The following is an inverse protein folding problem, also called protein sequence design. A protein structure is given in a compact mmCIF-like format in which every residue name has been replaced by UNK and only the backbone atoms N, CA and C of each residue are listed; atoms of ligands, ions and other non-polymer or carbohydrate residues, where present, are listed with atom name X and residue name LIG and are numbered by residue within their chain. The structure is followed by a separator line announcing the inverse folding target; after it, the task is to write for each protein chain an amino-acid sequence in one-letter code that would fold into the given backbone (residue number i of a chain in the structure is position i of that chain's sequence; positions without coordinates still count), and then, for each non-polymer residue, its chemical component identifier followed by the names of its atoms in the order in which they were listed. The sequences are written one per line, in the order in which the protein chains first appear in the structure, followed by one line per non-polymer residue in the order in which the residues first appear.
data_IF_419373400983
#
_entry.id   IF_419373400983
#
_cell.length_a   1.000
_cell.length_b   1.000
_cell.length_c   1.000
_cell.angle_alpha   90.00
_cell.angle_beta   90.00
_cell.angle_gamma   90.00
#
_symmetry.space_group_name_H-M   'P 1'
#
loop_
_entity.id
_entity.type
_entity.pdbx_description
1 polymer ?
#
# COMPACT_ATOMS: atom_id res chain seq x y z
N UNK A 1 1.17 20.96 -4.09
CA UNK A 1 0.38 20.53 -3.51
C UNK A 1 0.20 21.13 -2.09
N UNK A 2 -0.95 21.63 -1.77
CA UNK A 2 -0.76 22.28 -0.24
C UNK A 2 -0.79 20.65 0.59
N UNK A 3 0.06 21.49 1.73
CA UNK A 3 0.20 20.43 2.94
C UNK A 3 -0.32 20.46 4.45
N UNK A 4 -1.51 20.29 4.67
CA UNK A 4 -1.94 19.41 5.93
C UNK A 4 -1.21 19.34 7.20
N UNK A 5 -1.41 20.43 8.24
CA UNK A 5 -0.19 20.40 9.55
C UNK A 5 -1.11 19.61 10.57
N UNK A 6 -1.05 18.93 11.31
CA UNK A 6 -1.84 18.32 12.58
C UNK A 6 -0.66 17.71 13.58
N UNK A 7 -1.29 17.54 14.84
CA UNK A 7 -0.55 16.77 15.62
C UNK A 7 0.40 18.41 16.67
N UNK A 8 0.96 18.02 17.58
CA UNK A 8 1.97 18.81 18.85
C UNK A 8 2.68 19.75 16.87
N UNK A 9 2.90 21.24 17.52
CA UNK A 9 3.27 22.29 17.33
C UNK A 9 4.83 21.88 16.54
N UNK A 10 5.55 20.87 17.84
CA UNK A 10 7.49 20.58 17.66
C UNK A 10 7.18 19.27 16.57
N UNK A 11 6.26 18.56 16.31
CA UNK A 11 6.16 17.71 15.17
C UNK A 11 6.15 18.44 13.93
N UNK A 12 5.21 19.18 13.91
CA UNK A 12 5.05 20.07 12.39
C UNK A 12 5.85 21.49 12.15
N UNK A 13 6.82 22.09 13.18
CA UNK A 13 7.61 22.49 12.88
C UNK A 13 9.15 21.61 12.02
N UNK A 14 9.28 20.60 12.99
CA UNK A 14 10.51 19.66 12.65
C UNK A 14 10.11 18.88 10.99
N UNK A 15 8.88 18.74 11.05
CA UNK A 15 8.54 17.86 9.28
C UNK A 15 8.45 19.12 8.43
N UNK A 16 8.02 20.54 8.98
CA UNK A 16 8.43 21.45 7.87
C UNK A 16 10.01 22.27 7.87
N UNK A 17 10.24 22.03 8.80
CA UNK A 17 12.19 22.17 8.45
C UNK A 17 12.50 20.88 7.49
N UNK A 18 12.38 20.15 8.25
CA UNK A 18 13.27 18.84 7.21
C UNK A 18 12.86 18.64 5.62
N UNK A 19 11.37 19.48 5.45
CA UNK A 19 11.03 19.37 3.68
C UNK A 19 11.91 20.13 3.35
N UNK A 20 11.68 21.96 4.01
CA UNK A 20 12.79 23.21 3.35
C UNK A 20 14.09 22.24 2.93
N UNK A 21 14.63 21.97 4.06
CA UNK A 21 16.05 21.05 3.86
C UNK A 21 16.09 20.45 2.97
N UNK A 22 15.31 19.27 3.00
CA UNK A 22 15.58 18.10 2.03
C UNK A 22 15.50 18.58 0.14
N UNK A 23 14.44 20.18 -0.06
CA UNK A 23 14.21 20.40 -0.90
C UNK A 23 15.43 21.49 -1.17
N UNK A 24 15.89 22.02 -0.59
CA UNK A 24 17.59 22.37 -0.73
C UNK A 24 18.57 21.54 -0.81
N UNK A 25 18.71 20.08 -0.05
CA UNK A 25 19.79 19.60 -0.54
C UNK A 25 19.42 18.63 -1.78
N UNK A 26 18.27 18.50 -1.87
CA UNK A 26 18.27 17.50 -3.47
C UNK A 26 18.25 18.47 -4.79
N UNK A 27 18.10 19.63 -4.37
CA UNK A 27 18.35 20.87 -5.56
C UNK A 27 19.90 21.15 -5.94
N UNK A 28 20.60 21.19 -4.59
CA UNK A 28 21.99 21.41 -4.94
C UNK A 28 22.54 19.74 -5.43
N UNK A 29 22.61 19.12 -4.80
CA UNK A 29 23.16 17.65 -5.19
C UNK A 29 22.93 17.62 -6.64
N UNK A 30 21.56 17.26 -7.62
CA UNK A 30 21.04 17.96 -8.21
C UNK A 30 21.66 18.28 -9.23
N UNK A 31 22.50 20.06 -9.12
CA UNK A 31 23.31 21.12 -9.47
C UNK A 31 24.40 20.21 -9.71
N UNK A 32 25.33 19.51 -9.28
CA UNK A 32 26.35 18.80 -9.05
C UNK A 32 26.56 17.30 -9.74
N UNK A 33 25.50 16.81 -9.16
CA UNK A 33 25.33 15.44 -9.86
C UNK A 33 24.34 14.89 -10.57
N UNK A 34 23.65 15.55 -10.98
CA UNK A 34 22.61 15.33 -11.73
C UNK A 34 21.09 14.45 -10.98
N UNK A 35 20.35 13.76 -11.03
CA UNK A 35 19.37 12.89 -10.23
C UNK A 35 20.01 11.98 -10.41
N UNK A 36 19.74 11.51 -8.54
CA UNK A 36 19.82 10.05 -8.32
C UNK A 36 19.79 8.82 -9.19
N UNK A 37 18.44 8.47 -9.80
CA UNK A 37 18.65 8.05 -10.75
C UNK A 37 17.94 8.37 -11.95
N UNK A 38 18.28 8.31 -13.66
CA UNK A 38 18.48 9.02 -14.33
C UNK A 38 16.82 9.25 -14.86
N UNK A 39 15.76 8.42 -14.44
CA UNK A 39 14.12 8.67 -14.69
C UNK A 39 13.64 9.71 -13.63
N UNK A 40 14.25 10.22 -12.63
CA UNK A 40 14.29 10.55 -11.13
C UNK A 40 13.54 12.29 -11.94
N UNK A 41 12.67 12.73 -10.97
CA UNK A 41 12.36 14.13 -11.89
C UNK A 41 12.64 14.62 -9.74
N UNK A 42 13.00 16.22 -9.98
CA UNK A 42 12.76 16.93 -8.55
C UNK A 42 11.93 16.29 -7.81
N UNK A 43 10.61 15.99 -8.26
CA UNK A 43 10.14 16.08 -6.98
C UNK A 43 10.23 14.52 -6.33
N UNK A 44 10.12 13.32 -7.85
CA UNK A 44 10.66 12.25 -6.81
C UNK A 44 11.07 11.80 -5.98
N UNK A 45 12.78 12.38 -6.33
CA UNK A 45 13.85 12.48 -5.55
C UNK A 45 13.43 13.52 -4.06
N UNK A 46 12.58 14.25 -4.50
CA UNK A 46 12.75 14.89 -2.94
C UNK A 46 11.87 14.66 -2.14
N UNK A 47 10.42 14.01 -2.84
CA UNK A 47 9.59 13.08 -2.08
C UNK A 47 9.68 12.14 -1.37
N UNK A 48 10.77 11.09 -2.27
CA UNK A 48 11.46 9.85 -1.62
C UNK A 48 12.25 9.97 -0.30
N UNK A 49 13.44 11.72 -0.70
CA UNK A 49 14.12 11.53 0.32
C UNK A 49 13.61 12.27 1.61
N UNK A 50 12.64 13.21 1.31
CA UNK A 50 11.81 13.52 2.57
C UNK A 50 10.87 12.50 3.30
N UNK A 51 10.36 11.27 2.54
CA UNK A 51 9.45 10.20 3.41
C UNK A 51 10.59 9.54 4.35
N UNK A 52 11.92 8.95 3.95
CA UNK A 52 13.15 8.76 4.15
C UNK A 52 13.32 8.89 6.13
N UNK A 53 13.09 10.37 5.76
CA UNK A 53 13.86 11.33 6.52
C UNK A 53 13.02 11.42 7.97
N UNK A 54 11.55 11.30 7.40
CA UNK A 54 10.49 11.59 8.42
C UNK A 54 10.97 10.32 9.24
N UNK A 55 10.17 8.84 8.24
CA UNK A 55 10.58 7.58 8.80
C UNK A 55 11.55 7.12 9.62
N UNK A 56 12.38 7.97 9.21
CA UNK A 56 14.14 7.68 10.48
C UNK A 56 13.62 8.49 11.44
N UNK A 57 13.09 9.84 11.70
CA UNK A 57 12.80 10.59 12.67
C UNK A 57 11.75 9.95 13.77
N UNK A 58 10.16 9.12 12.79
CA UNK A 58 8.99 8.84 13.63
C UNK A 58 9.76 7.55 14.12
N UNK A 59 10.89 6.72 13.71
CA UNK A 59 11.29 5.60 14.23
C UNK A 59 12.40 5.09 15.53
N UNK A 60 12.47 7.18 15.65
CA UNK A 60 13.11 7.41 16.79
C UNK A 60 12.78 7.88 18.03
N UNK A 61 11.47 7.71 17.67
CA UNK A 61 10.42 7.92 18.70
C UNK A 61 10.08 7.26 19.87
N UNK A 62 9.94 7.36 21.58
CA UNK A 62 9.97 6.31 22.31
C UNK A 62 8.79 5.10 21.75
N UNK A 63 7.69 5.63 21.43
CA UNK A 63 6.17 5.08 21.41
C UNK A 63 5.88 4.68 20.05
N UNK A 64 5.20 3.75 19.67
CA UNK A 64 4.57 4.07 18.15
C UNK A 64 3.80 5.13 18.12
N UNK A 65 2.27 5.01 19.29
CA UNK A 65 1.54 6.40 19.20
C UNK A 65 2.29 7.46 18.86
N UNK A 66 3.27 7.58 19.14
CA UNK A 66 4.58 9.29 18.84
C UNK A 66 4.64 9.19 17.41
N UNK A 67 5.51 8.19 16.78
CA UNK A 67 5.50 7.84 15.44
C UNK A 67 4.99 8.00 14.55
N UNK A 68 3.37 7.17 14.68
CA UNK A 68 1.76 7.78 13.80
C UNK A 68 1.74 9.30 14.19
N UNK A 69 1.95 9.39 15.22
CA UNK A 69 1.59 10.53 15.40
C UNK A 69 2.37 11.80 14.47
N UNK A 70 3.68 11.51 14.81
CA UNK A 70 5.10 12.15 14.19
C UNK A 70 5.00 12.16 12.46
N UNK A 71 4.20 11.12 11.80
CA UNK A 71 3.89 10.81 10.73
C UNK A 71 2.67 11.59 9.47
N UNK A 72 1.80 11.89 10.34
CA UNK A 72 0.72 12.66 10.48
C UNK A 72 0.74 13.75 10.59
N UNK A 73 1.91 14.38 11.03
CA UNK A 73 2.48 15.85 11.21
C UNK A 73 2.19 16.61 9.79
N UNK A 74 2.64 16.25 8.87
CA UNK A 74 2.77 17.03 7.74
C UNK A 74 2.71 16.00 6.47
N UNK A 75 1.27 16.68 6.52
CA UNK A 75 0.52 15.65 5.32
C UNK A 75 0.56 15.97 3.75
N UNK A 76 0.83 15.74 2.60
CA UNK A 76 0.29 16.13 1.55
C UNK A 76 -0.99 16.31 1.45
N UNK A 77 -1.79 17.08 0.65
CA UNK A 77 -3.32 16.78 0.26
C UNK A 77 -2.96 16.94 -0.99
N UNK A 78 -3.66 15.81 -1.84
CA UNK A 78 -4.42 15.98 -3.23
C UNK A 78 -5.41 16.88 -3.46
N UNK A 79 -5.04 17.50 -4.64
CA UNK A 79 -6.26 18.07 -4.71
C UNK A 79 -7.61 17.24 -5.41
N UNK A 80 -7.18 16.12 -5.34
CA UNK A 80 -8.29 14.79 -5.92
C UNK A 80 -9.33 14.51 -5.14
N UNK A 81 -8.77 14.78 -4.04
CA UNK A 81 -9.81 14.71 -2.61
C UNK A 81 -11.07 15.48 -3.01
N UNK A 82 -10.57 16.49 -3.60
CA UNK A 82 -12.27 17.06 -3.82
C UNK A 82 -12.98 16.37 -4.84
N UNK A 83 -12.85 15.87 -5.37
CA UNK A 83 -13.74 14.63 -6.38
C UNK A 83 -14.44 13.79 -5.45
N UNK A 84 -13.92 13.51 -4.20
CA UNK A 84 -14.62 12.11 -3.60
C UNK A 84 -15.56 12.85 -2.46
N UNK A 85 -16.75 12.04 -1.97
CA UNK A 85 -17.42 12.15 -0.84
C UNK A 85 -16.68 11.00 -0.10
N UNK A 86 -16.48 11.35 1.29
CA UNK A 86 -15.32 10.54 2.21
C UNK A 86 -16.92 10.67 3.72
N UNK A 87 -17.12 9.11 3.98
CA UNK A 87 -17.74 9.16 4.70
C UNK A 87 -17.35 7.73 6.05
N UNK A 88 -17.44 8.11 7.43
CA UNK A 88 -16.89 7.13 7.91
C UNK A 88 -18.21 5.93 7.87
N UNK A 89 -17.84 4.86 8.14
CA UNK A 89 -18.35 3.99 8.44
C UNK A 89 -18.17 3.27 9.63
N UNK A 90 -18.51 2.82 10.79
CA UNK A 90 -18.47 1.66 12.48
C UNK A 90 -19.78 1.32 12.24
N UNK A 91 -19.38 -0.04 11.70
CA UNK A 91 -20.99 -0.51 11.44
C UNK A 91 -20.54 -2.27 11.52
N UNK A 92 -21.56 -3.00 12.66
CA UNK A 92 -21.68 -4.60 12.30
C UNK A 92 -20.08 -5.16 13.06
N UNK A 93 -18.51 -3.92 13.63
CA UNK A 93 -17.45 -4.60 14.16
C UNK A 93 -16.83 -4.23 13.03
N UNK A 94 -17.50 -3.41 12.03
CA UNK A 94 -16.33 -3.05 10.64
C UNK A 94 -16.12 -1.20 10.82
N UNK A 95 -15.01 -0.99 11.07
CA UNK A 95 -14.08 0.26 10.87
C UNK A 95 -13.93 0.89 9.74
N UNK A 96 -13.94 1.69 9.00
CA UNK A 96 -13.23 1.91 7.76
C UNK A 96 -14.35 3.39 7.49
N UNK A 97 -13.84 3.59 5.77
CA UNK A 97 -14.37 4.87 5.36
C UNK A 97 -14.56 4.80 3.64
N UNK A 98 -15.88 4.98 3.33
CA UNK A 98 -16.33 5.16 2.18
C UNK A 98 -15.54 6.22 1.53
N UNK A 99 -15.03 5.85 0.16
CA UNK A 99 -14.06 6.99 -0.76
C UNK A 99 -15.12 6.72 -1.95
N UNK A 100 -16.55 7.73 -1.96
CA UNK A 100 -17.31 7.90 -2.92
C UNK A 100 -16.83 8.52 -4.31
N UNK A 101 -16.36 8.38 -5.53
CA UNK A 101 -16.54 9.48 -6.28
C UNK A 101 -17.90 10.02 -6.74
N UNK A 102 -17.49 11.43 -6.96
CA UNK A 102 -19.18 12.31 -7.10
C UNK A 102 -18.95 11.90 -8.47
N UNK A 103 -18.60 11.54 -9.39
CA UNK A 103 -19.16 11.46 -10.59
C UNK A 103 -19.74 9.63 -10.70
N UNK A 104 -20.22 9.69 -11.63
CA UNK A 104 -21.03 7.93 -11.39
C UNK A 104 -19.74 7.02 -11.47
N UNK A 105 -20.29 6.08 -10.07
CA UNK A 105 -19.26 4.68 -10.07
C UNK A 105 -20.06 3.98 -10.80
N UNK A 106 -19.43 2.82 -11.22
CA UNK A 106 -20.19 1.53 -11.63
C UNK A 106 -20.24 0.99 -10.83
N UNK A 107 -20.26 -0.87 -11.46
CA UNK A 107 -20.89 -1.83 -10.20
C UNK A 107 -20.01 -2.24 -9.40
N UNK A 108 -18.80 -2.37 -9.79
CA UNK A 108 -17.13 -2.82 -8.86
C UNK A 108 -17.13 -1.59 -7.35
N UNK A 109 -17.25 -2.55 -6.38
CA UNK A 109 -16.98 -2.07 -5.00
C UNK A 109 -15.20 -2.39 -4.84
N UNK A 110 -14.16 -1.57 -3.97
CA UNK A 110 -13.04 -2.20 -4.20
C UNK A 110 -12.96 -2.00 -2.81
N UNK A 111 -12.65 -3.14 -2.07
CA UNK A 111 -12.10 -3.64 -0.47
C UNK A 111 -10.86 -2.97 -0.46
N UNK A 112 -10.33 -1.92 0.15
CA UNK A 112 -9.42 -1.22 0.40
C UNK A 112 -7.96 -1.48 1.45
N UNK A 113 -7.19 -2.24 1.65
CA UNK A 113 -6.53 -2.66 2.59
C UNK A 113 -5.34 -2.04 2.61
N UNK A 114 -4.74 -1.11 3.29
CA UNK A 114 -3.63 0.01 3.26
C UNK A 114 -2.58 -0.26 3.80
N UNK A 115 -1.48 0.07 2.97
CA UNK A 115 -0.26 -0.14 3.58
C UNK A 115 0.11 0.68 4.85
N UNK A 116 1.51 0.22 5.49
CA UNK A 116 2.09 1.11 6.64
C UNK A 116 2.77 -0.42 7.46
N UNK A 117 3.58 -1.17 7.08
CA UNK A 117 3.97 -2.47 7.77
C UNK A 117 3.04 -2.89 9.09
N UNK A 118 1.76 -2.89 8.60
CA UNK A 118 0.74 -3.24 9.70
C UNK A 118 0.87 -2.54 10.95
N UNK A 119 1.43 -1.54 11.21
CA UNK A 119 1.70 -0.62 12.01
C UNK A 119 1.36 1.09 12.18
N UNK A 120 1.37 1.28 10.83
CA UNK A 120 0.76 2.34 10.46
C UNK A 120 -0.32 2.60 9.26
N UNK A 121 -1.15 3.66 9.65
CA UNK A 121 -2.75 3.86 9.25
C UNK A 121 -2.51 5.74 9.13
N UNK A 122 -1.34 6.00 8.47
CA UNK A 122 -1.18 7.46 7.84
C UNK A 122 -2.21 8.15 7.02
N UNK A 123 -2.45 9.14 7.19
CA UNK A 123 -3.44 9.81 6.52
C UNK A 123 -3.12 10.37 4.83
N UNK A 124 -1.94 10.20 4.74
CA UNK A 124 -1.27 10.15 3.70
C UNK A 124 -1.67 9.00 2.53
N UNK A 125 -1.99 7.77 3.22
CA UNK A 125 -2.97 6.92 2.12
C UNK A 125 -4.23 7.31 1.55
N UNK A 126 -5.03 8.61 1.83
CA UNK A 126 -6.39 9.38 1.71
C UNK A 126 -6.22 9.31 0.27
N UNK A 127 -5.11 10.31 -0.15
CA UNK A 127 -4.48 10.20 -1.69
C UNK A 127 -4.75 9.05 -2.68
N UNK A 128 -3.90 7.96 -2.33
CA UNK A 128 -3.37 6.97 -2.55
C UNK A 128 -4.99 6.56 -2.70
N UNK A 129 -5.99 5.96 -1.99
CA UNK A 129 -6.63 5.61 -1.77
C UNK A 129 -7.83 6.33 -2.69
N UNK A 130 -7.96 7.55 -3.10
CA UNK A 130 -8.47 8.30 -3.52
C UNK A 130 -8.16 8.59 -5.37
N UNK A 131 -7.03 8.27 -5.86
CA UNK A 131 -6.65 7.92 -6.69
C UNK A 131 -6.91 6.35 -7.51
N UNK A 132 -6.94 5.51 -6.81
CA UNK A 132 -7.31 3.61 -6.69
C UNK A 132 -9.26 3.92 -7.22
N UNK A 133 -9.53 5.04 -6.31
CA UNK A 133 -11.56 4.69 -6.23
C UNK A 133 -11.74 5.61 -7.23
N UNK A 134 -10.68 6.84 -7.91
CA UNK A 134 -10.81 7.60 -8.95
C UNK A 134 -10.44 6.86 -10.73
N UNK A 135 -9.38 5.98 -10.41
CA UNK A 135 -8.81 4.89 -11.73
C UNK A 135 -9.82 4.08 -11.62
N UNK A 136 -10.40 3.56 -10.88
CA UNK A 136 -11.46 2.34 -10.77
C UNK A 136 -12.77 2.73 -10.88
N UNK A 137 -13.13 4.08 -10.81
CA UNK A 137 -14.52 4.29 -11.18
C UNK A 137 -15.35 3.97 -9.92
N UNK A 138 -15.40 3.68 -9.14
CA UNK A 138 -15.50 2.45 -7.94
C UNK A 138 -15.76 3.26 -6.83
N UNK A 139 -16.78 2.54 -5.82
CA UNK A 139 -17.35 2.74 -4.66
C UNK A 139 -15.95 1.96 -3.49
N UNK A 140 -14.54 2.97 -2.91
CA UNK A 140 -14.02 2.19 -2.31
C UNK A 140 -14.03 2.43 -0.68
N UNK A 141 -14.66 0.73 0.07
CA UNK A 141 -14.04 0.80 1.39
C UNK A 141 -12.68 0.48 1.69
N UNK A 142 -12.13 1.70 2.07
CA UNK A 142 -10.79 1.38 3.30
C UNK A 142 -11.33 1.37 4.49
N UNK A 143 -10.46 -0.06 4.65
CA UNK A 143 -10.74 -0.91 6.41
C UNK A 143 -9.55 0.25 7.45
N UNK A 144 -9.77 0.51 8.49
CA UNK A 144 -9.07 0.65 9.31
C UNK A 144 -8.94 -0.51 10.13
N UNK A 145 -8.30 -1.58 10.28
CA UNK A 145 -8.17 -2.30 10.38
C UNK A 145 -6.98 -2.44 11.58
N UNK A 146 -6.72 -3.12 12.64
CA UNK A 146 -6.22 -3.50 13.75
C UNK A 146 -4.62 -3.24 13.75
N UNK A 147 -3.81 -2.57 14.00
CA UNK A 147 -2.39 -2.44 13.82
C UNK A 147 -1.69 -3.22 14.92
N UNK A 148 -0.20 -3.51 14.18
CA UNK A 148 0.30 -3.85 15.39
C UNK A 148 1.65 -2.57 15.73
N UNK A 149 1.94 -3.01 16.86
CA UNK A 149 2.18 -4.01 18.55
C UNK A 149 1.48 -4.36 19.09
N UNK A 150 0.16 -3.37 18.94
CA UNK A 150 -1.17 -3.95 19.63
C UNK A 150 -1.88 -4.93 19.96
N UNK A 151 -1.98 -5.32 18.27
CA UNK A 151 -2.65 -6.30 17.60
C UNK A 151 -2.41 -7.13 16.49
N UNK A 152 -1.50 -8.13 17.38
CA UNK A 152 -0.48 -9.13 16.79
C UNK A 152 -1.45 -10.12 15.43
N UNK A 153 -1.04 -10.80 14.42
CA UNK A 153 -1.46 -11.64 13.60
C UNK A 153 -2.34 -12.64 14.16
N UNK A 154 -3.58 -12.82 13.96
CA UNK A 154 -4.23 -12.55 13.00
C UNK A 154 -5.25 -11.60 12.67
N UNK A 155 -5.01 -10.68 13.82
CA UNK A 155 -5.92 -9.51 13.94
C UNK A 155 -6.39 -9.03 12.87
N UNK A 156 -5.20 -8.30 11.65
CA UNK A 156 -5.59 -8.12 10.26
C UNK A 156 -6.30 -8.73 9.55
N UNK A 157 -6.21 -9.99 9.70
CA UNK A 157 -6.76 -10.87 8.77
C UNK A 157 -8.28 -10.76 8.75
N UNK A 158 -8.59 -11.19 10.24
CA UNK A 158 -9.78 -10.81 10.84
C UNK A 158 -10.51 -10.09 10.68
N UNK A 159 -9.92 -8.89 10.71
CA UNK A 159 -11.07 -7.59 10.24
C UNK A 159 -11.20 -7.21 8.94
N UNK A 160 -9.87 -7.86 7.62
CA UNK A 160 -10.45 -8.09 6.81
C UNK A 160 -11.44 -9.36 5.84
N UNK A 161 -11.03 -10.00 6.75
CA UNK A 161 -12.71 -11.15 6.68
C UNK A 161 -13.92 -10.68 6.83
N UNK A 162 -13.97 -9.89 8.36
CA UNK A 162 -15.10 -9.54 8.38
C UNK A 162 -15.88 -8.24 7.24
N UNK A 163 -14.88 -7.22 7.55
CA UNK A 163 -15.16 -6.30 6.17
C UNK A 163 -15.73 -6.98 5.03
N UNK A 164 -14.89 -8.03 4.52
CA UNK A 164 -15.50 -8.80 3.34
C UNK A 164 -16.80 -9.46 3.00
N UNK A 165 -17.07 -9.97 4.07
CA UNK A 165 -18.46 -10.78 4.54
C UNK A 165 -19.70 -9.64 5.18
N UNK A 166 -19.12 -8.27 5.59
CA UNK A 166 -20.06 -7.41 5.57
C UNK A 166 -20.37 -6.69 4.37
N UNK A 167 -19.52 -6.42 3.46
CA UNK A 167 -19.59 -5.99 2.13
C UNK A 167 -21.02 -6.89 1.40
N UNK A 168 -20.66 -7.95 1.68
CA UNK A 168 -21.49 -9.58 1.28
C UNK A 168 -22.81 -9.62 1.55
N UNK A 169 -22.91 -9.41 2.62
CA UNK A 169 -24.56 -8.87 3.92
C UNK A 169 -24.89 -7.70 3.41
N UNK A 170 -23.87 -6.80 2.44
CA UNK A 170 -24.90 -5.90 2.54
C UNK A 170 -25.49 -5.77 0.97
N UNK A 171 -25.43 -7.05 0.61
CA UNK A 171 -25.69 -7.26 -0.91
C UNK A 171 -24.98 -6.67 -1.93
N UNK A 172 -23.46 -6.94 -1.91
CA UNK A 172 -22.62 -7.07 -2.89
C UNK A 172 -22.42 -7.91 -3.01
N UNK A 173 -22.77 -8.62 -4.40
CA UNK A 173 -22.33 -10.07 -4.83
C UNK A 173 -20.74 -9.87 -4.91
N UNK A 174 -20.19 -11.09 -5.03
CA UNK A 174 -18.61 -11.69 -5.27
C UNK A 174 -17.88 -11.28 -5.79
N UNK A 175 -18.34 -11.21 -7.51
CA UNK A 175 -18.11 -10.90 -8.99
C UNK A 175 -18.41 -9.29 -8.86
N UNK A 176 -18.62 -8.60 -8.18
CA UNK A 176 -18.74 -6.76 -8.25
C UNK A 176 -17.28 -6.59 -6.86
N UNK A 177 -17.10 -7.40 -6.11
CA UNK A 177 -15.70 -6.88 -5.01
C UNK A 177 -14.41 -7.18 -5.95
N UNK A 178 -13.54 -6.40 -5.82
CA UNK A 178 -12.28 -5.87 -5.95
C UNK A 178 -11.34 -5.63 -4.91
N UNK A 179 -10.63 -6.92 -4.28
CA UNK A 179 -9.61 -6.33 -3.55
C UNK A 179 -8.57 -6.02 -3.56
N UNK A 180 -8.01 -4.15 -3.22
CA UNK A 180 -6.76 -3.85 -3.77
C UNK A 180 -6.55 -3.28 -1.92
N UNK A 181 -4.75 -3.66 -2.44
CA UNK A 181 -3.73 -3.02 -1.23
C UNK A 181 -2.63 -2.89 -1.65
N UNK A 182 -1.87 -1.95 -0.66
CA UNK A 182 -0.50 -1.43 -1.19
C UNK A 182 0.55 -2.03 0.02
N UNK A 183 1.90 -2.38 -0.35
CA UNK A 183 2.80 -2.80 0.81
C UNK A 183 2.12 -3.90 1.60
N UNK A 184 2.03 -3.60 2.56
CA UNK A 184 1.44 -4.83 4.03
C UNK A 184 -0.31 -4.84 3.62
N UNK A 185 -0.99 -3.61 2.94
CA UNK A 185 -2.28 -3.88 3.15
C UNK A 185 -2.36 -4.54 1.09
N UNK A 186 -1.19 -4.77 0.76
CA UNK A 186 -1.12 -5.93 -0.83
C UNK A 186 -0.61 -7.34 -0.26
N UNK A 187 0.46 -7.91 1.46
CA UNK A 187 0.03 -9.20 1.36
C UNK A 187 -1.20 -9.14 2.12
N UNK A 188 -1.89 -8.36 3.27
CA UNK A 188 -3.12 -8.57 3.18
C UNK A 188 -4.66 -8.59 2.12
N UNK A 189 -4.11 -8.12 1.39
CA UNK A 189 -5.50 -8.47 0.07
C UNK A 189 -4.94 -9.86 -0.18
N UNK A 190 -4.00 -10.50 -0.40
CA UNK A 190 -3.36 -11.98 -1.25
C UNK A 190 -3.95 -12.76 0.39
N UNK A 191 -3.64 -12.40 1.26
CA UNK A 191 -3.68 -13.63 2.90
C UNK A 191 -5.35 -13.59 2.95
N UNK A 192 -6.08 -12.67 2.67
CA UNK A 192 -7.49 -12.38 2.44
C UNK A 192 -8.14 -13.47 1.51
N UNK A 193 -7.66 -13.36 0.44
CA UNK A 193 -7.95 -14.61 -1.07
C UNK A 193 -7.52 -15.91 -0.50
N UNK A 194 -6.68 -16.12 0.64
CA UNK A 194 -6.13 -17.50 0.40
C UNK A 194 -6.98 -18.03 2.01
N UNK A 195 -7.49 -16.96 2.72
CA UNK A 195 -8.13 -17.53 4.03
C UNK A 195 -9.72 -17.62 3.26
N UNK A 196 -9.83 -16.30 2.34
CA UNK A 196 -11.48 -17.06 1.63
C UNK A 196 -11.54 -18.73 0.89
N UNK A 197 -10.15 -18.93 0.44
CA UNK A 197 -10.74 -19.80 -0.15
C UNK A 197 -10.50 -21.27 0.59
N UNK A 198 -9.52 -21.25 1.46
CA UNK A 198 -8.95 -22.34 2.18
C UNK A 198 -10.64 -22.85 3.01
N UNK A 199 -11.28 -21.68 3.62
CA UNK A 199 -12.45 -21.87 4.19
C UNK A 199 -13.97 -21.82 2.78
N UNK A 200 -13.46 -22.18 1.76
CA UNK A 200 -14.60 -22.38 0.39
C UNK A 200 -15.51 -21.64 0.91
N UNK A 201 -15.08 -20.10 1.07
CA UNK A 201 -16.21 -19.08 0.85
C UNK A 201 -16.22 -18.52 -0.60
N UNK A 202 -16.80 -17.67 -1.00
CA UNK A 202 -17.30 -16.93 -2.04
C UNK A 202 -16.17 -16.17 -2.72
N UNK A 203 -15.26 -15.85 -3.40
CA UNK A 203 -13.91 -14.93 -3.73
C UNK A 203 -14.50 -13.98 -4.42
N UNK A 204 -13.57 -12.64 -4.19
CA UNK A 204 -14.10 -11.78 -4.96
C UNK A 204 -13.38 -11.75 -6.64
N UNK A 205 -13.85 -10.72 -7.02
CA UNK A 205 -13.39 -10.94 -9.05
C UNK A 205 -12.34 -10.70 -9.43
N UNK A 206 -11.53 -9.95 -8.50
CA UNK A 206 -9.77 -9.44 -8.73
C UNK A 206 -9.27 -8.98 -7.33
N UNK A 207 -8.13 -9.48 -7.24
CA UNK A 207 -7.34 -8.65 -6.41
C UNK A 207 -6.35 -7.64 -7.17
N UNK A 208 -5.78 -6.73 -6.83
CA UNK A 208 -4.86 -5.22 -7.12
C UNK A 208 -3.79 -4.64 -6.16
N UNK A 209 -2.83 -5.72 -5.75
CA UNK A 209 -2.11 -5.66 -5.50
C UNK A 209 -0.20 -4.70 -5.55
N UNK A 210 -0.44 -3.27 -4.90
CA UNK A 210 0.30 -2.14 -5.23
C UNK A 210 2.11 -2.72 -4.35
N UNK A 211 3.26 -3.28 -5.00
CA UNK A 211 4.40 -3.45 -4.03
C UNK A 211 3.90 -4.53 -2.56
N UNK A 212 3.51 -5.21 -3.21
CA UNK A 212 2.54 -6.22 -2.15
C UNK A 212 4.60 -6.91 -1.40
N UNK A 213 4.06 -6.64 0.49
CA UNK A 213 5.03 -7.19 0.91
C UNK A 213 5.09 -8.79 1.41
N UNK A 214 5.31 -9.76 0.08
CA UNK A 214 4.78 -11.28 -0.06
C UNK A 214 5.55 -12.17 1.16
N UNK A 215 7.09 -11.44 1.30
CA UNK A 215 7.25 -12.57 2.11
C UNK A 215 7.56 -11.56 3.63
N UNK A 216 8.36 -12.21 4.88
CA UNK A 216 8.95 -12.00 5.88
C UNK A 216 10.10 -12.40 5.94
N UNK A 217 11.10 -12.68 4.84
CA UNK A 217 12.35 -12.87 4.97
C UNK A 217 13.36 -11.93 4.37
N UNK A 218 13.64 -11.12 5.54
CA UNK A 218 14.81 -10.12 5.11
C UNK A 218 15.94 -10.30 4.64
N UNK A 219 16.18 -11.86 3.91
CA UNK A 219 17.60 -12.55 3.47
C UNK A 219 17.55 -11.76 1.91
N UNK A 220 16.60 -11.22 1.09
CA UNK A 220 16.47 -10.80 -0.43
C UNK A 220 17.40 -9.48 -0.07
N UNK A 221 18.16 -9.88 -1.20
CA UNK A 221 19.23 -8.71 -2.47
C UNK A 221 18.76 -7.38 -2.14
N UNK A 222 17.39 -7.40 -2.92
CA UNK A 222 16.89 -5.91 -3.03
C UNK A 222 16.66 -5.31 -1.66
N UNK A 223 16.25 -5.83 -0.40
CA UNK A 223 16.40 -5.12 0.63
C UNK A 223 17.51 -4.56 0.92
N UNK A 224 18.53 -4.56 0.28
CA UNK A 224 19.83 -3.52 0.60
C UNK A 224 19.87 -3.26 -0.14
N UNK A 225 20.22 -3.68 -1.49
CA UNK A 225 20.74 -3.16 -2.56
C UNK A 225 19.35 -1.99 -3.32
N UNK A 226 18.55 -2.05 -3.16
CA UNK A 226 17.41 -0.78 -3.83
C UNK A 226 17.36 0.28 -2.40
N UNK A 227 17.75 -0.34 -0.90
CA UNK A 227 17.40 0.56 -0.25
C UNK A 227 18.11 2.47 -0.40
N UNK A 228 19.27 2.36 -1.17
CA UNK A 228 19.73 4.03 -1.47
C UNK A 228 18.44 4.57 -2.40
N UNK A 229 18.01 3.77 -2.77
CA UNK A 229 16.39 4.43 -3.84
C UNK A 229 15.07 4.38 -3.23
N UNK A 230 14.77 4.00 -2.33
CA UNK A 230 13.63 3.51 -1.76
C UNK A 230 13.72 4.56 -0.70
N UNK A 231 12.40 4.71 0.15
CA UNK A 231 11.70 5.89 1.36
C UNK A 231 11.81 4.97 2.55
N UNK A 232 11.25 3.35 1.92
CA UNK A 232 11.33 2.68 3.39
C UNK A 232 12.69 1.88 3.30
N UNK A 233 13.56 1.68 4.15
CA UNK A 233 14.54 0.84 5.04
C UNK A 233 14.50 -0.68 5.39
N UNK A 234 15.53 -1.48 5.22
CA UNK A 234 15.38 -3.00 5.59
C UNK A 234 15.38 -2.83 7.10
N UNK A 235 15.82 -1.77 8.01
CA UNK A 235 15.51 -1.91 9.44
C UNK A 235 13.77 -1.84 10.01
N UNK A 236 13.52 -1.43 9.31
CA UNK A 236 11.69 -1.39 8.93
C UNK A 236 10.89 -2.29 8.81
N UNK A 237 11.28 -2.45 7.66
CA UNK A 237 11.07 -4.06 6.94
C UNK A 237 10.90 -5.15 8.50
N UNK A 238 12.33 -5.53 8.72
CA UNK A 238 12.60 -6.45 10.04
C UNK A 238 11.96 -6.22 11.18
N UNK A 239 11.83 -4.54 11.84
CA UNK A 239 11.27 -4.40 12.53
C UNK A 239 9.03 -4.61 12.70
N UNK A 240 9.12 -4.17 11.31
CA UNK A 240 7.41 -4.52 11.28
C UNK A 240 7.44 -6.28 11.08
N UNK A 241 8.23 -7.45 10.51
CA UNK A 241 8.14 -8.69 10.40
C UNK A 241 8.10 -9.18 12.07
N UNK A 242 9.13 -8.34 12.74
CA UNK A 242 8.98 -9.03 14.32
C UNK A 242 8.22 -8.81 14.81
N UNK A 243 6.95 -6.84 14.76
CA UNK A 243 6.12 -6.93 15.28
C UNK A 243 4.93 -8.24 15.07
N UNK A 244 4.27 -8.44 13.51
CA UNK A 244 3.53 -8.91 12.96
C UNK A 244 3.52 -10.17 13.25
N UNK A 245 4.64 -10.77 13.08
CA UNK A 245 4.93 -12.42 13.15
C UNK A 245 5.37 -13.07 14.90
N UNK A 246 4.83 -12.05 15.80
CA UNK A 246 5.04 -12.55 16.97
C UNK A 246 4.38 -13.31 17.57
N UNK A 247 4.68 -14.33 17.68
CA UNK A 247 4.28 -15.94 18.47
C UNK A 247 3.14 -16.39 17.16
N UNK A 248 3.71 -15.97 15.64
CA UNK A 248 3.55 -17.06 14.38
C UNK A 248 4.64 -17.27 13.68
N UNK A 249 4.85 -18.40 13.13
CA UNK A 249 5.73 -18.80 11.67
C UNK A 249 5.49 -17.69 11.04
N UNK A 250 6.81 -16.94 10.72
CA UNK A 250 6.98 -16.26 9.38
C UNK A 250 6.97 -17.05 8.18
N UNK A 251 7.00 -18.35 8.35
CA UNK A 251 6.90 -18.90 6.86
C UNK A 251 5.00 -19.25 6.85
N UNK A 252 4.48 -19.60 7.58
CA UNK A 252 3.12 -19.24 7.65
C UNK A 252 2.50 -19.09 6.49
N UNK A 253 1.35 -19.76 5.38
CA UNK A 253 0.87 -19.12 4.19
C UNK A 253 0.15 -17.68 4.46
N UNK A 254 -0.43 -17.81 5.32
CA UNK A 254 -1.25 -16.64 5.95
C UNK A 254 -0.76 -15.59 6.67
N UNK A 255 0.85 -15.68 6.43
CA UNK A 255 2.22 -14.17 6.67
C UNK A 255 2.59 -13.84 5.58
N UNK A 256 2.92 -15.48 4.98
CA UNK A 256 4.21 -14.66 3.82
C UNK A 256 3.55 -16.05 2.51
N UNK A 257 2.35 -15.15 1.96
CA UNK A 257 2.00 -15.77 0.73
C UNK A 257 2.48 -16.42 -0.31
N UNK A 258 4.26 -16.04 -0.47
CA UNK A 258 4.85 -17.06 -1.33
C UNK A 258 4.93 -18.18 -1.13
N UNK A 259 4.80 -18.97 -0.12
CA UNK A 259 4.70 -20.58 0.58
C UNK A 259 3.41 -20.76 0.31
N UNK A 260 2.32 -20.34 0.08
CA UNK A 260 1.13 -20.76 -0.54
C UNK A 260 0.75 -21.88 -1.67
N UNK A 261 0.04 -22.52 -1.98
CA UNK A 261 -0.76 -22.95 -2.88
C UNK A 261 -1.56 -21.73 -3.68
N UNK A 262 -1.34 -21.30 -4.66
CA UNK A 262 -2.19 -19.86 -5.48
C UNK A 262 -3.28 -20.31 -6.57
N UNK A 263 -3.13 -21.71 -6.79
CA UNK A 263 -4.01 -22.23 -7.22
C UNK A 263 -6.07 -22.26 -6.95
N UNK A 264 -6.77 -21.55 -7.70
CA UNK A 264 -7.78 -21.46 -7.66
C UNK A 264 -8.20 -20.17 -6.94
N UNK A 265 -7.19 -19.27 -6.50
CA UNK A 265 -7.54 -17.56 -6.38
C UNK A 265 -8.07 -17.41 -7.86
N UNK A 266 -8.99 -16.18 -7.29
CA UNK A 266 -9.10 -15.55 -8.61
C UNK A 266 -8.16 -14.55 -8.75
N UNK A 267 -8.18 -14.15 -10.30
CA UNK A 267 -6.88 -13.11 -10.66
C UNK A 267 -6.30 -12.32 -10.07
N UNK A 268 -4.80 -12.11 -10.21
CA UNK A 268 -4.37 -10.92 -9.22
C UNK A 268 -3.37 -10.57 -9.79
N UNK A 269 -3.66 -9.01 -9.54
CA UNK A 269 -2.62 -7.97 -10.57
C UNK A 269 -1.34 -7.78 -9.85
N UNK A 270 -0.25 -7.48 -9.74
CA UNK A 270 0.66 -7.20 -9.26
C UNK A 270 1.39 -5.88 -10.02
N UNK A 271 1.79 -4.65 -9.40
CA UNK A 271 2.30 -3.66 -9.95
C UNK A 271 3.45 -3.25 -8.52
N UNK A 272 4.84 -3.05 -9.26
CA UNK A 272 5.86 -2.85 -8.26
C UNK A 272 6.91 -1.79 -8.96
N UNK A 273 7.82 -1.46 -8.38
CA UNK A 273 9.25 -0.64 -8.97
C UNK A 273 10.12 -1.64 -8.77
N UNK A 274 10.89 -1.37 -9.70
CA UNK A 274 12.13 -2.04 -10.03
C UNK A 274 13.22 -1.64 -8.70
N UNK A 275 13.03 -0.03 -8.42
CA UNK A 275 13.59 0.32 -7.17
C UNK A 275 13.64 -0.09 -6.11
N UNK A 276 12.41 -0.45 -5.74
CA UNK A 276 12.09 -0.51 -4.48
C UNK A 276 12.28 -2.00 -3.67
N UNK A 277 12.14 -1.93 -2.18
CA UNK A 277 13.07 -2.28 -1.50
C UNK A 277 12.22 -4.48 -1.79
N UNK A 278 11.17 -4.14 -1.86
CA UNK A 278 10.30 -5.85 -1.86
C UNK A 278 10.50 -6.32 -3.22
N UNK A 279 11.02 -5.61 -4.25
CA UNK A 279 10.88 -6.25 -5.55
C UNK A 279 11.42 -7.68 -5.62
N UNK A 280 12.58 -8.25 -5.13
CA UNK A 280 12.93 -9.70 -5.59
C UNK A 280 12.05 -10.74 -5.02
N UNK A 281 11.33 -10.33 -3.52
CA UNK A 281 10.07 -11.69 -2.92
C UNK A 281 8.99 -11.25 -3.93
N UNK A 282 8.44 -10.05 -4.36
CA UNK A 282 7.41 -9.95 -5.25
C UNK A 282 7.89 -10.91 -6.33
N UNK A 283 8.85 -11.00 -7.31
CA UNK A 283 8.79 -11.48 -8.55
C UNK A 283 9.60 -13.25 -8.34
N UNK A 284 10.01 -13.19 -7.20
CA UNK A 284 9.31 -15.21 -6.43
C UNK A 284 8.29 -15.64 -5.98
N UNK A 285 7.28 -14.47 -5.26
CA UNK A 285 6.02 -14.72 -5.76
C UNK A 285 5.21 -15.24 -6.62
N UNK A 286 5.62 -13.95 -7.75
CA UNK A 286 5.22 -14.50 -9.22
C UNK A 286 5.25 -15.04 -9.81
N UNK A 287 6.67 -15.98 -9.64
CA UNK A 287 7.24 -16.62 -10.27
C UNK A 287 6.71 -18.10 -10.29
N UNK A 288 6.35 -18.11 -8.62
CA UNK A 288 5.68 -18.80 -8.46
C UNK A 288 4.26 -19.58 -8.41
N UNK A 289 3.71 -18.47 -8.52
CA UNK A 289 2.38 -18.54 -9.70
C UNK A 289 2.47 -19.31 -10.70
N UNK A 290 3.11 -18.27 -10.93
CA UNK A 290 3.17 -18.76 -12.70
C UNK A 290 3.57 -20.34 -12.84
N UNK A 291 4.63 -21.12 -12.07
CA UNK A 291 4.74 -22.26 -11.99
C UNK A 291 3.39 -23.26 -11.70
N UNK A 292 2.87 -23.03 -10.55
CA UNK A 292 1.59 -22.97 -10.33
C UNK A 292 0.17 -23.13 -11.25
N UNK A 293 0.42 -22.51 -12.20
CA UNK A 293 -0.59 -22.34 -13.29
C UNK A 293 -1.59 -21.42 -12.67
N UNK A 294 -1.62 -20.33 -11.44
CA UNK A 294 -2.27 -19.41 -10.98
C UNK A 294 -2.62 -18.45 -11.93
N UNK A 295 -3.75 -17.36 -11.78
CA UNK A 295 -3.26 -16.41 -12.85
C UNK A 295 -3.09 -14.90 -12.44
N UNK A 296 -1.94 -14.95 -12.18
CA UNK A 296 -1.07 -13.64 -11.89
C UNK A 296 -0.40 -12.68 -12.85
N UNK A 297 -0.70 -11.84 -13.04
CA UNK A 297 0.15 -10.50 -14.24
C UNK A 297 1.11 -9.98 -12.73
N UNK A 298 2.22 -9.41 -13.12
CA UNK A 298 3.20 -8.57 -12.61
C UNK A 298 3.34 -7.51 -13.72
N UNK A 299 3.26 -6.49 -13.43
CA UNK A 299 4.52 -5.36 -14.18
C UNK A 299 5.16 -4.53 -13.22
N UNK A 300 6.35 -4.36 -13.91
CA UNK A 300 7.60 -4.24 -13.03
C UNK A 300 7.82 -2.55 -13.79
N UNK A 301 7.85 -1.66 -13.00
CA UNK A 301 7.83 -0.35 -13.37
C UNK A 301 9.50 -0.04 -13.28
N UNK A 302 10.33 0.13 -14.48
CA UNK A 302 11.39 1.09 -14.71
C UNK A 302 11.41 2.26 -13.65
N UNK A 303 13.02 2.45 -12.73
CA UNK A 303 13.17 2.98 -11.70
C UNK A 303 11.95 3.79 -10.99
N UNK A 304 11.24 2.76 -10.47
CA UNK A 304 9.98 3.53 -9.68
C UNK A 304 10.50 2.79 -7.99
N UNK A 305 9.97 3.26 -7.23
CA UNK A 305 10.50 2.92 -5.93
C UNK A 305 9.07 2.77 -5.09
N UNK A 306 8.83 2.22 -3.87
CA UNK A 306 7.88 1.70 -3.35
C UNK A 306 6.30 2.32 -3.18
N UNK A 307 5.52 2.10 -3.50
CA UNK A 307 3.94 2.48 -3.75
C UNK A 307 4.10 3.81 -4.79
N UNK A 308 5.20 3.73 -5.97
CA UNK A 308 5.38 4.73 -6.42
C UNK A 308 3.70 5.60 -7.33
N UNK A 309 2.56 4.63 -7.20
CA UNK A 309 1.18 4.68 -7.22
C UNK A 309 1.10 6.14 -6.54
N UNK A 310 1.77 6.33 -5.27
CA UNK A 310 0.94 7.27 -4.67
C UNK A 310 1.67 9.02 -5.25
N UNK A 311 2.40 8.82 -6.07
CA UNK A 311 3.17 10.27 -6.84
C UNK A 311 1.65 10.98 -7.32
N UNK A 312 0.50 10.05 -7.56
CA UNK A 312 -0.63 10.26 -8.25
C UNK A 312 -0.23 10.97 -9.58
N UNK A 313 -0.96 11.89 -10.21
CA UNK A 313 -1.26 12.64 -11.50
C UNK A 313 0.34 13.14 -11.40
N UNK A 314 0.87 13.59 -10.76
CA UNK A 314 2.17 14.26 -10.99
C UNK A 314 3.02 13.88 -11.48
N UNK A 315 3.33 12.73 -11.56
CA UNK A 315 4.26 11.93 -12.04
C UNK A 315 3.87 10.70 -13.48
N UNK A 316 4.43 10.98 -14.70
CA UNK A 316 3.82 9.93 -15.77
C UNK A 316 3.82 8.81 -15.54
N UNK A 317 4.38 8.28 -14.86
CA UNK A 317 4.43 6.83 -14.38
C UNK A 317 3.48 6.21 -13.36
N UNK A 318 3.22 7.12 -12.69
CA UNK A 318 2.28 6.86 -11.29
C UNK A 318 0.95 7.14 -12.14
N UNK A 319 0.88 8.30 -13.29
CA UNK A 319 -0.46 8.43 -13.81
C UNK A 319 -1.05 7.28 -14.76
N UNK A 320 -0.05 6.59 -15.44
CA UNK A 320 0.32 5.39 -16.56
C UNK A 320 -0.39 4.48 -15.48
N UNK A 321 0.43 3.70 -14.36
CA UNK A 321 -0.26 2.69 -13.60
C UNK A 321 -1.49 2.87 -12.97
N UNK A 322 -1.48 3.94 -12.58
CA UNK A 322 -3.65 4.05 -11.92
C UNK A 322 -4.13 3.64 -13.39
N UNK A 323 -3.64 4.34 -14.72
CA UNK A 323 -4.80 3.73 -15.57
C UNK A 323 -4.54 2.46 -16.28
N UNK A 324 -3.54 1.93 -15.96
CA UNK A 324 -3.72 0.20 -16.20
C UNK A 324 -4.52 -0.03 -14.99
N UNK A 325 -4.23 0.01 -13.53
CA UNK A 325 -5.48 -0.40 -12.85
C UNK A 325 -6.83 -0.61 -13.44
N UNK A 326 -7.22 0.62 -13.50
CA UNK A 326 -8.62 0.84 -14.60
C UNK A 326 -8.63 -0.14 -15.23
N UNK A 327 -7.72 -0.41 -16.54
CA UNK A 327 -8.30 -1.28 -17.60
C UNK A 327 -8.16 -2.56 -16.97
N UNK A 328 -7.76 -2.99 -16.14
CA UNK A 328 -7.13 -4.46 -15.22
C UNK A 328 -8.60 -4.99 -14.62
N UNK A 329 -9.29 -3.31 -14.34
CA UNK A 329 -10.80 -3.46 -13.41
C UNK A 329 -11.68 -3.39 -13.87
N UNK A 330 -11.79 -2.81 -15.10
CA UNK A 330 -12.77 -3.04 -16.34
C UNK A 330 -12.80 -4.38 -17.10
N UNK A 331 -11.62 -4.78 -17.65
CA UNK A 331 -11.77 -6.25 -17.95
C UNK A 331 -11.88 -7.56 -17.43
N UNK A 332 -11.87 -7.19 -15.77
CA UNK A 332 -11.74 -8.38 -14.57
C UNK A 332 -10.87 -9.67 -15.45
N UNK A 333 -10.30 -9.52 -15.86
CA UNK A 333 -8.81 -10.15 -16.21
C UNK A 333 -7.50 -10.13 -15.49
N UNK A 334 -6.85 -10.75 -14.89
CA UNK A 334 -5.17 -10.39 -14.97
C UNK A 334 -4.91 -10.11 -16.04
N UNK A 335 -4.20 -9.00 -17.04
CA UNK A 335 -3.74 -8.69 -18.31
C UNK A 335 -3.19 -9.78 -18.37
#
# INVERSE_FOLDING_TARGET
MPFELRGRLTYRLRSLLLLLWVSLLVTVSRLRHGPRLSGWTWVVETTTTFLRLQERVAFGLPTIAQQREYMDALVARSSQLAHMQIEAVEAAGVKGQWFVPRTAAGTSVVLYLHGGGYAFSIRAHDNLIAFVALAAQARTFALDYRLTPEHLFPAQLEDAQAAYHWLLSSGIAPQHIVVAGDSAGGNLALTLLLALRDAQQPLPRLAVCLCPWTDMDSSYRSLKENEPYDWIEQRMVVQWAEWFCRGTDPENHLVSPVHADLRGLPPIYIQAGDAELLIDMIRVFAGRAQEQGASVSLEVWKQMNHVFQAYGPITQQSKEALQRIKEVIQQGRGA
#
